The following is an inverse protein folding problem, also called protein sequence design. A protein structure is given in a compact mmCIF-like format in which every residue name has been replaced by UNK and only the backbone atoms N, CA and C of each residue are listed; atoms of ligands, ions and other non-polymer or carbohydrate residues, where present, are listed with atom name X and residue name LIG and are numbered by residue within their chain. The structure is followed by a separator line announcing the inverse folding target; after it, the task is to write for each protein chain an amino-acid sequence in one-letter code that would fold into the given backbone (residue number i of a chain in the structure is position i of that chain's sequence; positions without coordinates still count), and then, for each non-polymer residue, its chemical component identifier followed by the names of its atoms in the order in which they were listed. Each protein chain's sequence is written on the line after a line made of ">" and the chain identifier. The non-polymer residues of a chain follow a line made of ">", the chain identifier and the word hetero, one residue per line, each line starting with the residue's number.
data_IF_233691281079
#
_entry.id   IF_233691281079
#
_cell.length_a   1.000
_cell.length_b   1.000
_cell.length_c   1.000
_cell.angle_alpha   90.00
_cell.angle_beta   90.00
_cell.angle_gamma   90.00
#
_symmetry.space_group_name_H-M   'P 1'
#
loop_
_entity.id
_entity.type
_entity.pdbx_description
1 polymer ?
#
# COMPACT_ATOMS: atom_id res chain seq x y z
N UNK A 1 -1.82 1.71 -19.24
CA UNK A 1 -2.37 1.17 -18.15
C UNK A 1 -2.10 1.50 -16.99
N UNK A 2 -2.85 2.30 -16.22
CA UNK A 2 -2.66 3.10 -15.18
C UNK A 2 -3.20 2.08 -13.75
N UNK A 3 -2.89 1.80 -12.76
CA UNK A 3 -2.90 1.60 -11.67
C UNK A 3 -3.21 2.59 -10.26
N UNK A 4 -4.22 2.77 -9.39
CA UNK A 4 -4.96 3.67 -8.68
C UNK A 4 -4.58 3.08 -7.03
N UNK A 5 -4.71 4.16 -6.11
CA UNK A 5 -4.70 3.68 -4.68
C UNK A 5 -4.64 4.85 -4.32
N UNK A 6 -6.45 4.98 -3.32
CA UNK A 6 -6.96 6.29 -2.56
C UNK A 6 -6.19 5.99 -0.81
N UNK A 7 -5.46 6.67 -0.08
CA UNK A 7 -5.26 6.83 1.01
C UNK A 7 -5.66 8.01 1.81
N UNK A 8 -6.21 7.41 2.96
CA UNK A 8 -6.83 8.54 3.87
C UNK A 8 -5.60 9.10 4.89
N UNK A 9 -5.28 10.20 4.86
CA UNK A 9 -4.42 10.78 5.65
C UNK A 9 -4.49 11.21 7.25
N UNK A 10 -3.79 11.26 7.94
CA UNK A 10 -4.46 11.41 9.52
C UNK A 10 -3.18 12.07 10.05
N UNK A 11 -3.31 12.75 10.96
CA UNK A 11 -2.41 13.60 11.46
C UNK A 11 -1.64 12.34 12.61
N UNK A 12 -0.42 12.30 12.52
CA UNK A 12 0.52 11.56 13.00
C UNK A 12 0.47 11.68 14.58
N UNK A 13 1.50 10.87 15.32
CA UNK A 13 1.02 11.59 17.03
C UNK A 13 2.71 12.33 16.84
N UNK A 14 2.19 13.42 17.95
CA UNK A 14 2.74 14.37 18.44
C UNK A 14 3.56 15.28 17.06
N UNK A 15 2.56 15.40 16.10
CA UNK A 15 2.41 16.53 14.78
C UNK A 15 0.81 17.01 14.88
N UNK A 16 0.61 18.61 15.05
CA UNK A 16 -0.18 18.76 14.20
C UNK A 16 -0.54 19.07 12.80
N UNK A 17 -1.66 19.55 12.28
CA UNK A 17 -2.60 19.41 11.21
C UNK A 17 -1.94 20.36 9.89
N UNK A 18 -1.82 21.15 10.61
CA UNK A 18 -0.62 22.45 9.50
C UNK A 18 0.70 21.65 8.88
N UNK A 19 1.39 21.01 9.89
CA UNK A 19 2.53 20.74 9.74
C UNK A 19 2.18 19.22 8.92
N UNK A 20 1.42 18.44 8.85
CA UNK A 20 1.27 17.14 8.39
C UNK A 20 0.44 17.55 7.39
N UNK A 21 0.00 18.64 6.50
CA UNK A 21 -0.63 18.56 5.75
C UNK A 21 0.58 19.30 4.56
N UNK A 22 1.16 20.70 5.48
CA UNK A 22 2.64 20.84 4.49
C UNK A 22 3.63 19.94 4.35
N UNK A 23 3.53 18.99 4.83
CA UNK A 23 4.86 17.86 4.67
C UNK A 23 4.27 16.65 3.55
N UNK A 24 2.88 16.62 3.34
CA UNK A 24 2.72 15.61 1.78
C UNK A 24 2.49 17.06 0.64
N UNK A 25 1.95 18.00 0.94
CA UNK A 25 2.30 18.91 0.25
C UNK A 25 3.52 19.26 -0.33
N UNK A 26 4.28 19.80 0.60
CA UNK A 26 6.15 19.95 -0.20
C UNK A 26 6.79 18.55 -0.33
N UNK A 27 6.61 17.07 0.08
CA UNK A 27 6.98 16.03 -0.74
C UNK A 27 6.30 15.98 -2.30
N UNK A 28 5.29 15.81 -2.41
CA UNK A 28 4.58 15.96 -3.82
C UNK A 28 4.58 17.17 -4.56
N UNK A 29 5.00 18.04 -4.40
CA UNK A 29 5.28 19.43 -5.06
C UNK A 29 7.07 19.11 -5.56
N UNK A 30 7.96 18.22 -4.87
CA UNK A 30 9.27 18.57 -4.75
C UNK A 30 9.82 19.20 -6.54
N UNK A 31 10.58 19.98 -6.51
CA UNK A 31 11.03 20.32 -7.66
C UNK A 31 11.91 19.28 -8.39
N UNK A 32 12.21 18.49 -8.07
CA UNK A 32 13.39 17.92 -8.64
C UNK A 32 12.66 16.22 -9.11
N UNK A 33 11.34 16.12 -8.31
CA UNK A 33 10.66 15.29 -8.82
C UNK A 33 9.34 15.88 -10.45
N UNK A 34 8.97 17.10 -9.95
CA UNK A 34 7.94 17.26 -11.07
C UNK A 34 8.72 18.03 -12.20
N UNK A 35 9.92 17.68 -12.56
CA UNK A 35 10.53 18.69 -13.45
C UNK A 35 10.85 20.53 -13.15
N UNK A 36 10.89 20.57 -12.05
CA UNK A 36 10.78 21.99 -11.16
C UNK A 36 9.59 22.92 -11.34
N UNK A 37 8.65 21.80 -10.96
CA UNK A 37 7.03 22.64 -10.82
C UNK A 37 6.67 22.44 -11.96
N UNK A 38 7.18 22.02 -13.47
CA UNK A 38 6.35 21.97 -14.75
C UNK A 38 4.84 21.30 -14.72
N UNK A 39 5.37 20.25 -13.79
CA UNK A 39 4.12 19.13 -13.94
C UNK A 39 3.00 18.72 -12.70
N UNK A 40 2.76 20.60 -11.80
CA UNK A 40 2.23 20.83 -10.55
C UNK A 40 0.76 21.61 -11.36
N UNK A 41 -0.13 21.27 -10.58
CA UNK A 41 -1.50 21.96 -11.01
C UNK A 41 -2.89 21.95 -10.13
N UNK A 42 -3.10 23.49 -9.45
CA UNK A 42 -4.19 23.46 -8.66
C UNK A 42 -5.28 23.29 -9.18
N UNK A 43 -6.30 22.81 -8.47
CA UNK A 43 -7.65 23.02 -8.64
C UNK A 43 -8.76 23.90 -7.30
N UNK A 44 -9.00 25.18 -7.47
CA UNK A 44 -9.83 25.83 -6.40
C UNK A 44 -8.72 25.93 -4.92
N UNK A 45 -7.40 26.21 -5.56
CA UNK A 45 -6.15 26.33 -4.42
C UNK A 45 -5.00 26.72 -5.59
N UNK A 46 -4.30 28.04 -4.67
CA UNK A 46 -2.94 28.15 -5.26
C UNK A 46 -1.59 26.88 -4.57
N UNK A 47 -1.15 26.74 -5.48
CA UNK A 47 -0.33 25.43 -5.51
C UNK A 47 1.19 25.94 -4.39
N UNK A 48 1.11 27.23 -4.57
CA UNK A 48 2.26 27.91 -3.27
C UNK A 48 1.83 27.79 -1.92
N UNK A 49 0.35 27.74 -1.90
CA UNK A 49 -0.46 28.26 -0.55
C UNK A 49 -1.50 27.24 -0.33
N UNK A 50 -1.35 26.02 -1.20
CA UNK A 50 -2.48 24.75 -0.74
C UNK A 50 -2.97 24.41 0.30
N UNK A 51 -1.28 24.35 1.24
CA UNK A 51 -1.60 23.58 2.90
C UNK A 51 -1.79 24.69 3.84
N UNK A 52 -2.06 26.01 3.21
CA UNK A 52 -2.62 27.01 4.14
C UNK A 52 -4.16 26.92 4.01
N UNK A 53 -4.85 27.03 2.89
CA UNK A 53 -5.96 26.93 2.01
C UNK A 53 -6.61 25.54 2.55
N UNK A 54 -6.15 24.46 2.71
CA UNK A 54 -6.47 23.17 2.90
C UNK A 54 -6.70 23.20 4.72
N UNK A 55 -5.76 23.59 5.38
CA UNK A 55 -6.12 24.03 6.60
C UNK A 55 -6.91 24.95 6.92
N UNK A 56 -7.09 26.23 6.34
CA UNK A 56 -8.30 26.92 6.70
C UNK A 56 -9.92 26.56 6.18
N UNK A 57 -10.23 25.70 5.22
CA UNK A 57 -11.36 25.23 5.07
C UNK A 57 -11.77 24.23 6.18
N UNK A 58 -10.45 23.74 6.83
CA UNK A 58 -10.88 22.70 7.95
C UNK A 58 -10.99 23.60 8.96
N UNK A 59 -10.69 24.41 9.23
CA UNK A 59 -11.53 25.13 10.37
C UNK A 59 -12.59 25.66 10.30
N UNK A 60 -13.10 26.33 8.89
CA UNK A 60 -13.94 26.90 8.05
C UNK A 60 -15.41 25.71 8.59
N UNK A 61 -14.89 24.37 8.55
CA UNK A 61 -15.76 23.37 8.77
C UNK A 61 -15.89 22.82 10.02
N UNK A 62 -14.64 23.55 10.75
CA UNK A 62 -15.28 23.18 12.27
C UNK A 62 -15.91 24.09 12.85
N UNK A 63 -15.64 25.27 12.31
CA UNK A 63 -16.58 26.36 12.78
C UNK A 63 -18.04 26.23 12.58
N UNK A 64 -18.39 25.90 11.19
CA UNK A 64 -19.57 26.40 10.55
C UNK A 64 -20.53 25.12 11.15
N UNK A 65 -19.83 23.73 11.56
CA UNK A 65 -20.38 22.69 12.13
C UNK A 65 -20.93 22.02 13.21
N UNK A 66 -19.74 22.45 13.92
CA UNK A 66 -19.52 21.88 15.30
C UNK A 66 -18.62 20.69 15.06
N UNK A 67 -18.36 20.38 14.14
CA UNK A 67 -17.85 18.84 14.13
C UNK A 67 -16.11 18.79 14.23
N UNK A 68 -15.55 18.52 14.77
CA UNK A 68 -14.29 18.36 15.03
C UNK A 68 -14.25 16.38 15.44
N UNK A 69 -13.51 15.37 14.71
CA UNK A 69 -13.14 14.70 15.50
C UNK A 69 -11.27 14.36 15.69
N UNK A 70 -10.95 15.48 16.08
CA UNK A 70 -9.66 15.17 17.00
C UNK A 70 -8.70 14.49 16.18
N UNK A 71 -7.77 13.53 16.55
CA UNK A 71 -6.69 12.51 16.03
C UNK A 71 -6.96 12.24 14.88
N UNK A 72 -8.83 11.09 14.93
CA UNK A 72 -9.47 10.10 14.04
C UNK A 72 -9.84 11.20 12.69
N UNK A 73 -8.87 12.92 12.51
CA UNK A 73 -10.16 13.37 12.02
C UNK A 73 -8.85 12.82 10.19
N UNK A 74 -9.93 12.43 8.92
CA UNK A 74 -8.96 12.71 7.83
C UNK A 74 -8.76 14.05 7.65
N UNK A 75 -7.43 14.35 7.25
CA UNK A 75 -7.14 15.90 6.75
C UNK A 75 -6.68 16.01 5.65
N UNK A 76 -6.92 15.57 5.03
CA UNK A 76 -6.43 15.08 3.63
C UNK A 76 -7.08 13.85 2.59
N UNK A 77 -6.77 13.63 1.82
CA UNK A 77 -7.16 12.25 0.70
C UNK A 77 -5.44 12.03 -0.13
N UNK A 78 -4.91 10.78 0.13
CA UNK A 78 -3.82 11.06 -1.16
C UNK A 78 -4.16 9.60 -2.24
N UNK A 79 -4.60 10.80 -3.61
CA UNK A 79 -4.57 9.39 -4.70
C UNK A 79 -3.36 9.37 -5.27
N UNK A 80 -2.79 8.07 -5.43
CA UNK A 80 -1.90 7.46 -6.32
C UNK A 80 -2.14 7.16 -7.57
N UNK A 81 -1.83 7.50 -8.65
CA UNK A 81 -2.17 7.14 -10.31
C UNK A 81 -1.11 6.63 -10.80
N UNK A 82 -0.29 5.25 -11.40
CA UNK A 82 0.99 5.08 -11.83
C UNK A 82 0.59 4.48 -13.49
N UNK A 83 1.58 5.08 -13.56
CA UNK A 83 1.15 4.71 -15.39
C UNK A 83 2.45 3.50 -15.90
N UNK A 84 1.97 2.67 -16.96
CA UNK A 84 2.58 1.89 -17.67
C UNK A 84 4.20 2.36 -17.76
N UNK A 85 5.37 1.78 -17.66
CA UNK A 85 6.33 2.87 -18.48
C UNK A 85 6.16 2.96 -19.95
N UNK A 86 6.58 3.87 -20.41
CA UNK A 86 6.89 4.29 -21.94
C UNK A 86 4.98 4.15 -22.75
N UNK A 87 4.28 4.70 -21.74
CA UNK A 87 2.69 4.34 -22.21
C UNK A 87 2.53 5.61 -22.39
N UNK A 88 2.49 6.65 -21.69
CA UNK A 88 2.23 8.08 -21.43
C UNK A 88 3.51 9.35 -21.36
N UNK A 89 2.90 10.50 -21.71
CA UNK A 89 3.81 11.16 -21.63
C UNK A 89 3.76 11.88 -20.18
N UNK A 90 4.74 12.68 -19.68
CA UNK A 90 4.24 13.32 -18.49
C UNK A 90 3.31 14.65 -18.49
N UNK A 91 2.71 15.16 -19.63
CA UNK A 91 2.10 16.37 -19.85
C UNK A 91 0.84 15.16 -19.94
N UNK A 92 0.30 14.26 -20.88
CA UNK A 92 -0.61 13.44 -20.82
C UNK A 92 -1.05 13.35 -18.93
N UNK A 93 -0.23 12.26 -18.71
CA UNK A 93 -0.37 11.72 -17.35
C UNK A 93 -1.40 12.88 -16.14
N UNK A 94 -0.49 13.98 -16.15
CA UNK A 94 -0.85 15.12 -15.81
C UNK A 94 -2.42 15.39 -16.05
N UNK A 95 -2.60 15.71 -17.33
CA UNK A 95 -3.83 15.76 -17.37
C UNK A 95 -4.96 14.69 -17.71
N UNK A 96 -4.58 13.56 -17.43
CA UNK A 96 -5.50 12.53 -17.01
C UNK A 96 -5.76 12.56 -15.45
N UNK A 97 -4.42 12.82 -14.71
CA UNK A 97 -4.82 13.02 -13.22
C UNK A 97 -5.58 13.92 -12.83
N UNK A 98 -5.51 15.22 -13.50
CA UNK A 98 -6.76 16.20 -13.24
C UNK A 98 -7.82 15.62 -13.28
N UNK A 99 -8.55 14.94 -15.12
CA UNK A 99 -9.39 14.45 -15.33
C UNK A 99 -10.45 13.53 -14.05
N UNK A 100 -9.27 12.67 -13.50
CA UNK A 100 -9.66 11.96 -12.72
C UNK A 100 -10.26 12.59 -11.17
N UNK A 101 -9.35 13.45 -11.06
CA UNK A 101 -9.86 14.16 -9.51
C UNK A 101 -11.17 14.94 -9.69
N UNK A 102 -10.97 15.79 -10.84
CA UNK A 102 -12.56 16.34 -10.92
C UNK A 102 -13.74 15.37 -11.39
N UNK A 103 -13.20 14.36 -12.13
CA UNK A 103 -14.75 13.31 -11.81
C UNK A 103 -14.99 12.83 -10.25
N UNK A 104 -13.83 12.66 -9.89
CA UNK A 104 -13.95 11.88 -8.37
C UNK A 104 -14.17 12.82 -7.02
N UNK A 105 -13.86 14.13 -7.23
CA UNK A 105 -14.95 15.25 -6.34
C UNK A 105 -15.81 16.12 -6.87
N UNK A 106 -16.44 15.87 -7.58
CA UNK A 106 -17.26 16.23 -8.71
C UNK A 106 -17.37 17.62 -9.00
N UNK A 107 -15.72 18.26 -8.53
CA UNK A 107 -15.63 19.99 -8.79
C UNK A 107 -16.36 20.25 -7.45
N UNK A 108 -16.33 19.55 -6.13
CA UNK A 108 -16.48 20.50 -4.82
C UNK A 108 -15.09 19.91 -3.34
N UNK A 109 -14.76 19.81 -4.19
CA UNK A 109 -13.16 19.53 -3.80
C UNK A 109 -11.97 20.36 -4.28
N UNK A 110 -11.08 21.53 -3.40
CA UNK A 110 -10.15 21.57 -4.09
C UNK A 110 -8.85 20.73 -4.12
N UNK A 111 -7.82 20.50 -4.74
CA UNK A 111 -7.11 19.95 -5.25
C UNK A 111 -5.70 19.85 -5.57
N UNK A 112 -4.43 19.22 -5.40
CA UNK A 112 -2.95 19.52 -6.07
C UNK A 112 -3.04 18.32 -6.82
N UNK A 113 -2.35 18.30 -7.98
CA UNK A 113 -1.88 17.24 -8.88
C UNK A 113 -0.31 17.49 -9.16
N UNK A 114 0.45 16.59 -8.90
CA UNK A 114 1.56 16.42 -9.22
C UNK A 114 2.24 15.07 -9.43
N UNK A 115 3.03 15.54 -10.77
CA UNK A 115 3.40 14.26 -11.69
C UNK A 115 4.59 13.98 -11.65
N UNK A 116 4.93 13.02 -11.16
CA UNK A 116 6.51 12.52 -10.68
C UNK A 116 7.09 12.00 -11.88
N UNK A 117 8.54 12.18 -12.46
CA UNK A 117 8.74 11.67 -13.82
C UNK A 117 10.48 11.25 -13.08
N UNK A 118 10.61 11.18 -11.93
CA UNK A 118 12.00 10.47 -11.33
C UNK A 118 12.54 9.11 -11.09
N UNK A 119 10.94 8.71 -11.65
CA UNK A 119 10.76 7.42 -11.83
C UNK A 119 10.77 6.49 -13.27
N UNK A 120 11.12 5.43 -13.48
CA UNK A 120 11.48 4.53 -14.71
C UNK A 120 10.05 4.35 -15.13
N UNK A 121 9.08 4.74 -14.25
CA UNK A 121 7.51 4.92 -14.86
C UNK A 121 7.27 6.46 -14.06
N UNK A 122 5.80 7.21 -14.34
CA UNK A 122 5.28 8.16 -14.40
C UNK A 122 4.16 8.20 -13.47
N UNK A 123 4.14 8.50 -12.86
CA UNK A 123 2.95 8.76 -11.82
C UNK A 123 2.63 9.86 -10.90
N UNK A 124 1.24 10.05 -10.89
CA UNK A 124 0.58 11.62 -10.36
C UNK A 124 0.46 11.06 -8.77
N UNK A 125 0.57 12.17 -8.01
CA UNK A 125 0.19 11.97 -6.57
C UNK A 125 -1.06 13.28 -6.67
N UNK A 126 -1.88 12.91 -6.41
CA UNK A 126 -3.13 13.72 -6.10
C UNK A 126 -3.83 14.14 -4.68
N UNK A 127 -3.22 15.04 -4.00
CA UNK A 127 -3.65 15.08 -2.62
C UNK A 127 -5.00 16.32 -2.49
N UNK A 128 -6.10 15.61 -1.99
CA UNK A 128 -7.58 16.17 -1.73
C UNK A 128 -7.55 16.46 -0.75
N UNK A 129 -8.25 18.05 -0.83
CA UNK A 129 -8.83 18.17 0.71
C UNK A 129 -9.97 17.68 1.08
N UNK A 130 -9.85 16.90 2.06
CA UNK A 130 -11.05 16.66 2.87
C UNK A 130 -12.61 16.96 3.47
N UNK A 131 -12.03 18.64 3.21
CA UNK A 131 -13.35 18.98 2.82
C UNK A 131 -13.68 19.64 1.51
N UNK A 132 -15.42 20.32 1.34
CA UNK A 132 -15.60 20.54 0.37
C UNK A 132 -15.62 22.14 0.43
N UNK A 133 -15.70 22.75 -0.78
CA UNK A 133 -15.61 24.45 -1.16
C UNK A 133 -16.01 24.89 -0.16
N UNK A 134 -17.67 24.70 -0.18
CA UNK A 134 -18.59 25.42 0.39
C UNK A 134 -17.98 25.24 2.79
N UNK A 135 -17.63 24.40 2.34
CA UNK A 135 -16.92 23.96 4.16
C UNK A 135 -18.00 23.27 5.16
N UNK A 136 -18.88 22.80 4.62
CA UNK A 136 -20.42 22.44 4.93
C UNK A 136 -20.49 20.96 5.25
N UNK A 137 -19.39 20.28 4.15
CA UNK A 137 -19.13 18.35 4.38
C UNK A 137 -17.94 17.89 4.30
N UNK A 138 -17.74 16.90 4.07
CA UNK A 138 -16.19 15.91 3.66
C UNK A 138 -16.44 15.33 2.40
N UNK A 139 -15.29 14.65 2.33
CA UNK A 139 -14.85 13.93 1.36
C UNK A 139 -15.94 12.72 1.55
N UNK A 140 -16.54 11.70 1.16
CA UNK A 140 -17.31 10.69 1.02
C UNK A 140 -16.30 9.62 0.66
N UNK A 141 -15.41 8.57 2.20
CA UNK A 141 -14.81 7.49 1.31
C UNK A 141 -15.87 6.52 1.82
N UNK A 142 -16.53 5.59 1.17
CA UNK A 142 -16.51 4.27 1.61
C UNK A 142 -16.03 3.31 1.37
N UNK A 143 -16.41 1.82 1.60
CA UNK A 143 -15.73 0.59 1.10
C UNK A 143 -16.12 0.52 -0.30
N UNK A 144 -16.96 0.80 -1.33
CA UNK A 144 -16.87 0.73 -2.23
C UNK A 144 -16.02 1.74 -3.55
N UNK A 145 -15.43 2.66 -2.46
CA UNK A 145 -14.66 4.29 -3.29
C UNK A 145 -13.34 3.63 -4.05
N UNK A 146 -12.54 2.49 -3.73
CA UNK A 146 -11.58 2.01 -4.26
C UNK A 146 -11.77 1.36 -5.50
N UNK A 147 -12.99 0.40 -5.71
CA UNK A 147 -13.63 0.37 -6.64
C UNK A 147 -14.58 1.11 -7.83
N UNK A 148 -15.15 2.38 -7.53
CA UNK A 148 -15.19 3.32 -8.29
C UNK A 148 -14.31 3.72 -9.07
N UNK A 149 -13.13 4.32 -8.11
CA UNK A 149 -12.17 5.48 -8.41
C UNK A 149 -11.09 4.33 -9.47
N UNK A 150 -11.23 2.86 -9.99
CA UNK A 150 -10.50 2.00 -10.53
C UNK A 150 -11.56 2.08 -11.83
N UNK A 151 -12.37 1.76 -12.05
CA UNK A 151 -13.24 1.66 -13.31
C UNK A 151 -13.42 3.40 -13.55
N UNK A 152 -13.36 4.34 -12.89
CA UNK A 152 -13.23 5.81 -13.28
C UNK A 152 -11.98 6.03 -14.12
N UNK A 153 -10.77 5.49 -13.58
CA UNK A 153 -9.56 5.45 -14.09
C UNK A 153 -9.70 4.75 -15.51
N UNK A 154 -9.66 3.80 -15.21
CA UNK A 154 -10.12 2.45 -16.37
C UNK A 154 -10.26 2.93 -17.48
N UNK A 155 -11.49 4.00 -17.81
CA UNK A 155 -12.28 4.63 -18.59
C UNK A 155 -11.52 5.83 -18.81
N UNK A 156 -11.40 6.72 -18.51
CA UNK A 156 -9.91 7.63 -18.65
C UNK A 156 -8.99 6.80 -19.80
N UNK A 157 -8.15 5.70 -18.99
CA UNK A 157 -7.22 5.11 -19.90
C UNK A 157 -7.93 4.87 -21.21
N UNK A 158 -9.20 4.20 -21.06
CA UNK A 158 -9.84 4.01 -22.40
C UNK A 158 -9.83 4.97 -23.51
N UNK A 159 -10.52 6.51 -22.74
CA UNK A 159 -10.63 7.52 -23.33
C UNK A 159 -9.38 8.24 -23.97
N UNK A 160 -8.38 7.64 -23.61
CA UNK A 160 -6.74 8.62 -24.12
C UNK A 160 -6.16 7.35 -24.47
N UNK A 161 -6.63 6.32 -25.34
CA UNK A 161 -5.95 5.03 -26.18
C UNK A 161 -4.97 3.99 -24.78
N UNK A 162 -5.29 4.21 -23.67
CA UNK A 162 -3.97 3.43 -22.89
C UNK A 162 -4.90 2.15 -22.46
N UNK A 163 -3.61 1.37 -22.08
CA UNK A 163 -4.17 0.00 -22.05
C UNK A 163 -4.82 0.17 -20.67
N UNK A 164 -5.74 -0.89 -20.17
CA UNK A 164 -6.41 -1.36 -18.95
C UNK A 164 -5.93 -2.91 -18.22
N UNK A 165 -5.92 -2.94 -16.81
CA UNK A 165 -5.66 -4.25 -16.06
C UNK A 165 -6.73 -4.88 -16.54
N UNK A 166 -6.73 -5.99 -17.49
CA UNK A 166 -8.37 -6.48 -17.72
C UNK A 166 -8.71 -7.64 -16.73
N UNK A 167 -7.55 -8.27 -16.35
CA UNK A 167 -7.62 -9.44 -15.23
C UNK A 167 -6.94 -9.29 -13.95
N UNK A 168 -7.69 -8.15 -13.40
CA UNK A 168 -6.69 -7.53 -11.74
C UNK A 168 -6.38 -9.02 -11.08
N UNK A 169 -5.20 -8.96 -11.00
CA UNK A 169 -4.67 -10.39 -9.55
C UNK A 169 -5.38 -9.77 -8.15
N UNK A 170 -6.12 -10.65 -7.19
CA UNK A 170 -5.06 -9.86 -5.96
C UNK A 170 -4.94 -9.93 -5.42
N UNK A 171 -4.57 -8.50 -4.80
CA UNK A 171 -3.26 -8.10 -4.14
C UNK A 171 -3.08 -9.53 -2.83
N UNK A 172 -2.28 -10.57 -3.17
CA UNK A 172 -1.66 -10.75 -1.72
C UNK A 172 -1.31 -10.07 -0.86
N UNK A 173 -0.29 -9.23 -1.50
CA UNK A 173 0.93 -8.22 -0.42
C UNK A 173 0.44 -7.03 -0.48
N UNK A 174 1.41 -6.44 1.09
CA UNK A 174 1.24 -5.71 1.29
C UNK A 174 1.90 -4.62 0.07
N UNK A 175 2.22 -3.40 -0.10
CA UNK A 175 3.43 -2.65 -0.70
C UNK A 175 5.21 -2.79 0.49
N UNK A 176 4.55 -2.62 1.42
CA UNK A 176 5.92 -3.39 2.02
C UNK A 176 6.41 -4.88 2.00
N UNK A 177 5.36 -5.65 1.90
CA UNK A 177 5.68 -6.85 1.37
C UNK A 177 6.63 -6.68 0.07
N UNK A 178 5.85 -6.59 -0.99
CA UNK A 178 6.89 -6.29 -2.11
C UNK A 178 8.31 -5.30 -1.73
N UNK A 179 8.81 -4.40 -1.50
CA UNK A 179 9.56 -3.68 -1.12
C UNK A 179 10.34 -5.16 -0.21
N UNK A 180 9.61 -5.78 0.54
CA UNK A 180 10.97 -6.90 1.18
C UNK A 180 10.87 -8.18 0.26
N UNK A 181 10.59 -8.38 -0.65
CA UNK A 181 10.96 -8.87 -1.67
C UNK A 181 12.33 -8.61 -2.29
N UNK A 182 12.58 -7.89 -2.57
CA UNK A 182 13.99 -6.98 -2.66
C UNK A 182 15.09 -7.23 -1.41
N UNK A 183 14.84 -7.51 -0.21
CA UNK A 183 15.61 -7.83 0.85
C UNK A 183 16.07 -9.37 0.61
N UNK A 184 17.02 -9.90 1.36
CA UNK A 184 16.99 -11.34 2.00
C UNK A 184 15.76 -11.91 2.73
N UNK A 185 15.60 -13.13 2.16
CA UNK A 185 14.74 -14.01 2.69
C UNK A 185 14.43 -13.88 4.01
N UNK A 186 13.66 -13.72 4.87
CA UNK A 186 13.24 -13.21 6.57
C UNK A 186 13.49 -14.89 6.59
N UNK A 187 13.58 -15.01 7.71
CA UNK A 187 14.15 -16.41 8.68
C UNK A 187 12.78 -17.48 8.45
N UNK A 188 11.80 -16.67 8.48
CA UNK A 188 10.67 -17.50 8.35
C UNK A 188 10.10 -18.06 6.95
N UNK A 189 10.92 -17.41 5.43
CA UNK A 189 10.73 -17.34 4.34
C UNK A 189 11.54 -18.51 4.04
N UNK A 190 12.64 -18.81 4.74
CA UNK A 190 13.88 -19.77 4.73
C UNK A 190 13.57 -21.04 5.18
N UNK A 191 12.78 -21.01 6.64
CA UNK A 191 12.20 -21.57 7.13
C UNK A 191 10.73 -22.61 6.10
N UNK A 192 10.23 -21.98 5.73
CA UNK A 192 9.00 -22.31 4.76
C UNK A 192 9.70 -22.66 3.13
N UNK A 193 10.49 -22.24 2.73
CA UNK A 193 11.35 -22.70 1.65
C UNK A 193 12.26 -24.42 2.17
N UNK A 194 12.28 -24.50 2.92
CA UNK A 194 13.10 -25.78 3.54
C UNK A 194 12.31 -26.71 4.09
N UNK A 195 11.37 -26.44 4.28
CA UNK A 195 9.95 -27.31 5.23
C UNK A 195 9.20 -27.67 3.64
N UNK A 196 9.26 -27.02 2.57
CA UNK A 196 8.52 -27.65 1.11
C UNK A 196 9.38 -27.88 0.45
N UNK A 197 11.40 -27.91 0.26
CA UNK A 197 12.16 -28.87 -0.18
C UNK A 197 12.24 -30.16 0.10
N UNK A 198 12.02 -29.84 1.81
CA UNK A 198 11.96 -31.23 2.41
C UNK A 198 11.04 -32.28 2.06
N UNK A 199 9.64 -31.61 1.71
CA UNK A 199 8.39 -32.51 2.02
C UNK A 199 8.26 -32.71 -0.13
N UNK A 200 9.08 -32.31 -0.68
CA UNK A 200 8.78 -32.12 -2.01
C UNK A 200 10.11 -33.94 -2.02
N UNK A 201 10.83 -34.05 -1.70
CA UNK A 201 11.34 -35.54 -1.45
C UNK A 201 10.92 -36.44 -0.53
N UNK A 202 9.19 -36.20 -0.52
CA UNK A 202 8.32 -37.44 -0.44
C UNK A 202 9.33 -38.18 1.87
N UNK A 203 9.71 -37.63 2.39
CA UNK A 203 9.26 -38.35 3.63
C UNK A 203 9.27 -39.34 4.28
N UNK A 204 9.31 -40.63 4.54
CA UNK A 204 8.33 -41.43 4.82
C UNK A 204 8.10 -41.31 5.89
N UNK A 205 8.23 -40.49 7.11
CA UNK A 205 7.94 -40.34 8.00
C UNK A 205 8.53 -38.87 8.66
N UNK A 206 8.15 -38.82 10.02
CA UNK A 206 8.08 -37.78 10.35
C UNK A 206 9.93 -37.11 10.86
N UNK A 207 10.66 -38.54 11.38
CA UNK A 207 11.71 -38.26 11.91
C UNK A 207 12.41 -37.72 10.71
N UNK A 208 12.32 -38.60 9.69
CA UNK A 208 13.04 -38.60 8.34
C UNK A 208 12.85 -36.70 7.80
N UNK A 209 11.61 -36.57 7.80
CA UNK A 209 11.52 -35.15 7.49
C UNK A 209 12.67 -34.36 8.25
N UNK A 210 12.49 -34.30 9.84
CA UNK A 210 13.23 -34.04 11.03
C UNK A 210 14.68 -34.02 10.08
N UNK A 211 14.60 -34.93 9.88
CA UNK A 211 16.79 -35.17 9.67
C UNK A 211 16.99 -34.43 7.79
N UNK A 212 16.19 -34.36 7.04
CA UNK A 212 16.21 -33.83 5.79
C UNK A 212 16.45 -31.78 6.60
N UNK A 213 15.58 -31.86 7.60
CA UNK A 213 15.34 -30.15 7.57
C UNK A 213 16.78 -29.98 8.22
N UNK A 214 17.47 -30.74 8.81
CA UNK A 214 19.03 -31.08 10.07
C UNK A 214 19.98 -30.38 8.90
N UNK A 215 19.92 -31.53 7.99
CA UNK A 215 20.59 -32.06 6.79
C UNK A 215 20.72 -30.57 5.95
N UNK A 216 19.85 -29.55 5.90
CA UNK A 216 19.41 -28.31 5.48
C UNK A 216 19.67 -27.46 6.26
N UNK A 217 20.65 -27.28 7.21
CA UNK A 217 21.14 -26.62 7.79
C UNK A 217 20.18 -25.75 9.47
N UNK A 218 18.86 -26.93 9.15
CA UNK A 218 17.84 -26.45 10.15
C UNK A 218 18.17 -26.52 11.94
N UNK A 219 18.13 -26.09 12.93
CA UNK A 219 18.52 -26.52 14.18
C UNK A 219 16.64 -26.78 14.26
N UNK A 220 16.56 -28.01 15.04
CA UNK A 220 15.16 -28.39 15.67
C UNK A 220 15.24 -28.83 17.13
N UNK A 221 14.25 -28.43 17.60
CA UNK A 221 14.09 -28.33 18.89
C UNK A 221 12.88 -28.62 19.41
N UNK A 222 12.33 -29.67 20.00
CA UNK A 222 11.47 -30.88 20.42
C UNK A 222 10.96 -30.89 21.86
N UNK A 223 11.97 -29.88 22.95
CA UNK A 223 11.85 -30.66 24.46
C UNK A 223 10.60 -29.42 24.76
N UNK A 224 9.69 -28.83 23.68
CA UNK A 224 8.30 -28.66 24.70
C UNK A 224 7.85 -29.02 23.43
N UNK A 225 6.31 -28.57 24.31
CA UNK A 225 4.65 -28.87 23.40
C UNK A 225 5.13 -28.37 22.09
N UNK A 226 5.14 -27.86 21.88
CA UNK A 226 5.37 -26.79 20.01
C UNK A 226 6.66 -26.98 19.66
N UNK A 227 6.42 -27.59 18.06
CA UNK A 227 8.08 -27.89 17.69
C UNK A 227 8.52 -26.48 17.02
N UNK A 228 9.82 -26.40 17.33
CA UNK A 228 10.75 -25.06 17.08
C UNK A 228 11.70 -25.35 15.74
N UNK A 229 11.73 -24.18 15.07
CA UNK A 229 12.99 -24.57 14.47
C UNK A 229 13.87 -22.90 14.48
N UNK A 230 15.38 -22.91 14.20
CA UNK A 230 16.29 -22.08 13.76
C UNK A 230 17.08 -21.95 13.04
N UNK A 231 17.32 -20.77 11.75
CA UNK A 231 17.69 -20.59 10.89
C UNK A 231 19.18 -20.26 11.38
N UNK A 232 20.34 -20.87 10.83
CA UNK A 232 21.75 -19.73 10.98
C UNK A 232 21.78 -18.33 11.06
N UNK A 233 22.01 -18.43 11.87
CA UNK A 233 22.20 -17.05 12.29
C UNK A 233 21.18 -16.11 12.78
N UNK A 234 20.31 -16.94 13.38
CA UNK A 234 18.40 -16.59 13.92
C UNK A 234 19.29 -16.43 15.33
N UNK A 235 18.79 -15.69 16.02
CA UNK A 235 18.95 -15.70 17.80
C UNK A 235 18.11 -16.68 18.60
N UNK A 236 16.73 -16.51 17.96
CA UNK A 236 15.35 -17.06 18.54
C UNK A 236 14.84 -17.77 17.85
N UNK A 237 13.96 -18.92 18.56
CA UNK A 237 13.75 -20.12 17.40
C UNK A 237 12.44 -19.65 17.48
N UNK A 238 12.07 -20.08 16.02
CA UNK A 238 10.68 -19.63 15.37
C UNK A 238 9.71 -21.28 15.69
N UNK A 239 8.40 -20.68 16.01
CA UNK A 239 7.82 -21.87 16.37
C UNK A 239 6.78 -22.38 14.81
N UNK A 240 6.35 -22.88 15.07
CA UNK A 240 5.40 -23.71 13.34
C UNK A 240 4.43 -22.89 13.19
N UNK A 241 3.24 -22.75 15.08
CA UNK A 241 2.49 -21.95 14.97
C UNK A 241 2.47 -19.76 14.49
N UNK A 242 3.56 -20.23 14.38
CA UNK A 242 4.21 -18.56 13.95
C UNK A 242 4.24 -18.58 12.05
N UNK A 243 4.20 -19.77 11.65
CA UNK A 243 4.92 -19.76 9.84
C UNK A 243 3.44 -19.78 9.39
N UNK A 244 2.12 -19.71 9.83
CA UNK A 244 0.84 -19.84 9.38
C UNK A 244 0.70 -20.13 8.13
N UNK A 245 -0.64 -20.41 7.89
CA UNK A 245 -0.87 -21.62 6.84
C UNK A 245 -0.74 -23.20 7.67
N UNK A 246 -0.73 -23.89 6.17
CA UNK A 246 -0.50 -25.57 6.27
C UNK A 246 0.95 -25.62 7.41
N UNK A 247 1.99 -24.99 7.36
CA UNK A 247 2.91 -24.68 8.41
C UNK A 247 2.73 -25.38 10.04
N UNK A 248 1.77 -24.41 10.44
CA UNK A 248 0.86 -24.83 11.63
C UNK A 248 0.35 -26.40 11.95
N UNK A 249 0.05 -26.91 10.66
CA UNK A 249 -0.06 -28.42 10.83
C UNK A 249 0.79 -29.62 10.95
N UNK A 250 2.24 -29.33 10.73
CA UNK A 250 3.61 -29.59 10.87
C UNK A 250 3.91 -29.97 12.26
N UNK A 251 3.44 -28.82 13.33
CA UNK A 251 3.51 -28.99 14.90
C UNK A 251 2.76 -29.69 15.33
N UNK A 252 1.19 -30.27 14.73
CA UNK A 252 0.30 -30.54 15.54
C UNK A 252 0.72 -32.36 14.86
N UNK A 253 1.16 -32.97 13.67
CA UNK A 253 1.49 -34.22 13.05
C UNK A 253 2.58 -34.59 14.09
N UNK A 254 3.36 -34.17 14.68
CA UNK A 254 4.45 -34.86 15.66
C UNK A 254 3.82 -35.22 17.12
N UNK A 255 2.21 -35.35 17.44
CA UNK A 255 1.81 -35.80 18.50
C UNK A 255 0.90 -37.13 17.73
N UNK A 256 0.87 -37.48 16.85
CA UNK A 256 -0.39 -38.77 15.77
C UNK A 256 0.87 -39.01 14.54
N UNK A 257 0.60 -40.08 14.65
CA UNK A 257 0.96 -40.35 13.30
C UNK A 257 -0.28 -40.40 11.67
N UNK A 258 0.15 -39.13 10.79
CA UNK A 258 -0.21 -39.13 9.61
C UNK A 258 0.80 -37.97 9.21
N UNK A 259 1.77 -38.25 8.62
CA UNK A 259 2.64 -38.12 7.56
C UNK A 259 1.69 -37.46 6.06
N UNK A 260 0.35 -38.42 6.09
CA UNK A 260 -0.63 -38.64 4.99
C UNK A 260 -1.69 -37.94 4.14
N UNK A 261 -1.53 -36.69 4.51
CA UNK A 261 -2.61 -35.24 4.46
C UNK A 261 -1.88 -34.48 3.91
N UNK A 262 -0.68 -34.52 3.13
CA UNK A 262 -0.04 -33.02 2.20
C UNK A 262 0.23 -33.76 1.40
N UNK A 263 -0.63 -34.84 -0.04
CA UNK A 263 -0.17 -34.76 -1.44
C UNK A 263 -1.61 -34.41 -1.67
#
# INVERSE_FOLDING_TARGET
>A
MATTRLMPLHVGKGRDVSTAIADIIDYVENPQKTDFGKFIYGYECDTRTADAEFLLSKRQYANLTGRNRGADDVIAYHLRQAFKPGEVTPEEANQIGRELALKLTKENHAFVVCTHVDKHHVHNHIIINSTTLDCQKKFRNFWGSTWAIRRMNDKLCLEHGLSIVENPKPSRDHYGTWMGSQKQPSHQEQLRWAIDAALEEKPKDFEELLKKLEAAGIEVNQERKNLRFRVQGQQNYTRCNTLKGDYTEIGRASCRERVYVLV
#
